data_IF_024233318734
#
_entry.id   IF_024233318734
#
_cell.length_a   1.000
_cell.length_b   1.000
_cell.length_c   1.000
_cell.angle_alpha   90.00
_cell.angle_beta   90.00
_cell.angle_gamma   90.00
#
_symmetry.space_group_name_H-M   'P 1'
#
loop_
_entity.id
_entity.type
_entity.pdbx_description
1 polymer ?
#
# COMPACT_ATOMS: atom_id res chain seq x y z
N UNK A 1 -0.46 -1.37 1.29
CA UNK A 1 1.02 -0.21 1.90
C UNK A 1 2.08 -1.16 2.85
N UNK A 2 3.47 -0.67 2.19
CA UNK A 2 4.16 -0.60 3.27
C UNK A 2 4.13 -0.25 4.14
N UNK A 3 4.22 -0.91 5.48
CA UNK A 3 4.33 0.24 6.73
C UNK A 3 5.81 0.80 6.95
N UNK A 4 6.89 0.06 6.26
CA UNK A 4 7.93 0.90 6.65
C UNK A 4 8.47 2.01 5.57
N UNK A 5 8.25 2.00 4.71
CA UNK A 5 8.96 2.75 3.10
C UNK A 5 7.40 3.61 3.30
N UNK A 6 6.23 2.99 3.70
CA UNK A 6 4.77 4.19 3.31
C UNK A 6 4.75 4.15 1.93
N UNK A 7 5.00 3.39 1.16
CA UNK A 7 5.14 2.67 -0.36
C UNK A 7 3.72 1.64 -0.72
N UNK A 8 2.85 2.64 -1.94
CA UNK A 8 1.66 1.57 -2.27
C UNK A 8 2.09 0.44 -3.25
N UNK A 9 2.07 -0.44 -2.87
CA UNK A 9 2.39 -1.69 -3.27
C UNK A 9 1.67 -2.37 -4.30
N UNK A 10 0.10 -2.20 -4.18
CA UNK A 10 -0.68 -2.44 -4.58
C UNK A 10 -1.91 -1.80 -4.32
N UNK A 11 -2.87 -1.30 -5.42
CA UNK A 11 -4.21 -1.04 -6.09
C UNK A 11 -4.90 -1.67 -6.83
N UNK A 12 -6.38 -1.17 -6.15
CA UNK A 12 -7.34 -1.79 -7.95
C UNK A 12 -8.28 -0.52 -7.44
N UNK A 13 -9.06 0.01 -8.87
CA UNK A 13 -10.30 0.17 -8.71
C UNK A 13 -11.30 -0.37 -9.30
N UNK A 14 -12.31 -0.70 -8.50
CA UNK A 14 -13.58 -1.71 -9.48
C UNK A 14 -14.75 -0.79 -8.93
N UNK A 15 -15.74 -1.34 -10.04
CA UNK A 15 -16.86 -0.78 -9.75
C UNK A 15 -17.99 -1.45 -9.06
N UNK A 16 -17.57 -2.70 -8.05
CA UNK A 16 -18.02 -3.43 -7.34
C UNK A 16 -17.00 -4.04 -6.20
N UNK A 17 -17.65 -4.35 -5.29
CA UNK A 17 -17.18 -4.50 -3.63
C UNK A 17 -16.60 -6.04 -3.60
N UNK A 18 -16.67 -6.66 -4.73
CA UNK A 18 -16.52 -8.04 -5.26
C UNK A 18 -14.71 -8.26 -4.39
N UNK A 19 -14.46 -9.48 -4.02
CA UNK A 19 -13.44 -9.92 -3.35
C UNK A 19 -12.18 -9.90 -4.21
N UNK A 20 -12.67 -9.93 -5.60
CA UNK A 20 -11.54 -10.12 -6.35
C UNK A 20 -10.78 -8.66 -6.42
N UNK A 21 -11.49 -7.49 -5.77
CA UNK A 21 -10.70 -6.12 -5.72
C UNK A 21 -9.56 -6.20 -5.26
N UNK A 22 -9.26 -7.28 -4.05
CA UNK A 22 -8.83 -6.94 -2.91
C UNK A 22 -7.68 -8.56 -3.45
N UNK A 23 -7.66 -8.85 -3.81
CA UNK A 23 -7.08 -10.08 -4.69
C UNK A 23 -5.98 -9.71 -5.94
N UNK A 24 -6.82 -8.70 -6.35
CA UNK A 24 -5.75 -7.80 -7.73
C UNK A 24 -4.67 -7.27 -7.02
N UNK A 25 -5.40 -6.36 -5.54
CA UNK A 25 -4.56 -5.45 -5.33
C UNK A 25 -3.37 -6.23 -4.39
N UNK A 26 -3.63 -7.48 -3.60
CA UNK A 26 -2.61 -8.02 -3.02
C UNK A 26 -1.35 -8.79 -3.96
N UNK A 27 -2.09 -9.51 -5.00
CA UNK A 27 -0.97 -10.11 -6.43
C UNK A 27 -0.03 -8.92 -6.77
N UNK A 28 -0.23 -7.69 -6.81
CA UNK A 28 0.28 -6.61 -7.51
C UNK A 28 1.45 -6.49 -6.49
N UNK A 29 0.88 -6.53 -4.77
CA UNK A 29 1.96 -6.56 -3.72
C UNK A 29 3.15 -7.20 -3.52
N UNK A 30 2.40 -8.89 -3.93
CA UNK A 30 3.19 -9.38 -3.62
C UNK A 30 4.27 -9.55 -5.02
N UNK A 31 4.07 -9.10 -6.18
CA UNK A 31 4.69 -8.91 -7.16
C UNK A 31 5.84 -7.91 -7.20
N UNK A 32 5.61 -7.13 -6.35
CA UNK A 32 6.52 -5.48 -6.51
C UNK A 32 7.34 -6.39 -4.71
N UNK A 33 6.89 -7.42 -3.81
CA UNK A 33 7.89 -7.84 -2.77
C UNK A 33 8.23 -9.43 -3.24
N UNK A 34 8.67 -9.73 -4.64
CA UNK A 34 9.16 -11.06 -4.59
C UNK A 34 10.41 -11.36 -4.49
N UNK A 35 11.23 -10.23 -4.26
CA UNK A 35 12.65 -9.88 -3.44
C UNK A 35 12.73 -10.15 -2.33
N UNK A 36 12.06 -11.27 -1.38
CA UNK A 36 11.89 -10.73 0.13
C UNK A 36 13.10 -11.29 1.59
N UNK A 37 14.17 -10.22 0.45
CA UNK A 37 15.30 -10.01 1.54
C UNK A 37 14.91 -9.97 3.07
N UNK A 38 13.84 -9.52 3.45
CA UNK A 38 13.63 -8.65 4.83
C UNK A 38 13.26 -9.72 5.83
N UNK A 39 12.76 -11.47 5.30
CA UNK A 39 12.26 -12.44 6.39
C UNK A 39 10.87 -12.22 5.90
N UNK A 40 9.48 -13.51 6.91
CA UNK A 40 8.48 -13.78 6.65
C UNK A 40 8.03 -12.20 6.73
N UNK A 41 6.96 -12.06 6.18
CA UNK A 41 5.85 -10.85 5.61
C UNK A 41 4.93 -11.11 6.61
N UNK A 42 4.21 -9.54 7.16
CA UNK A 42 2.72 -9.73 8.03
C UNK A 42 2.09 -8.92 7.22
N UNK A 43 1.06 -9.64 6.58
CA UNK A 43 -0.48 -9.15 5.93
C UNK A 43 -1.07 -8.23 7.22
N UNK A 44 -1.48 -6.96 7.55
CA UNK A 44 -2.40 -6.64 8.09
C UNK A 44 -3.73 -6.15 7.51
N UNK A 45 -5.23 -6.32 7.82
CA UNK A 45 -6.21 -6.07 7.43
C UNK A 45 -7.38 -5.71 8.88
N UNK A 46 -8.62 -5.03 8.48
CA UNK A 46 -9.60 -4.97 9.04
C UNK A 46 -10.57 -6.80 8.83
N UNK A 47 -11.16 -6.15 9.78
CA UNK A 47 -12.43 -7.30 9.42
C UNK A 47 -13.50 -7.29 8.23
N UNK A 48 -13.23 -6.65 7.66
CA UNK A 48 -13.52 -6.28 6.14
C UNK A 48 -14.18 -7.27 5.52
N UNK A 49 -15.83 -7.99 4.78
CA UNK A 49 -15.70 -9.44 4.68
C UNK A 49 -14.99 -9.49 3.48
N UNK A 50 -14.34 -8.73 2.79
CA UNK A 50 -13.59 -9.16 1.86
C UNK A 50 -12.19 -9.36 1.83
N UNK A 51 -11.79 -8.86 3.26
CA UNK A 51 -10.66 -9.78 3.64
C UNK A 51 -11.09 -11.03 4.54
N UNK A 52 -11.93 -11.23 4.94
CA UNK A 52 -12.49 -12.67 5.58
C UNK A 52 -12.56 -13.46 5.11
N UNK A 53 -12.54 -13.12 3.50
CA UNK A 53 -13.41 -14.39 2.75
C UNK A 53 -12.25 -15.45 2.36
N UNK A 54 -12.96 -16.26 2.87
CA UNK A 54 -11.60 -17.83 2.34
C UNK A 54 -10.72 -18.14 1.30
N UNK A 55 -10.89 -17.30 -0.21
CA UNK A 55 -10.01 -17.44 -0.71
C UNK A 55 -9.32 -16.27 -0.85
N UNK A 56 -9.29 -15.32 -0.17
CA UNK A 56 -8.17 -14.18 0.38
C UNK A 56 -7.52 -14.94 1.55
N UNK A 57 -7.78 -15.35 2.62
CA UNK A 57 -7.04 -15.85 3.76
C UNK A 57 -6.02 -17.43 2.84
N UNK A 58 -7.02 -18.05 2.30
CA UNK A 58 -5.95 -19.37 1.36
C UNK A 58 -4.89 -18.74 0.38
N UNK A 59 -5.50 -17.48 -0.13
CA UNK A 59 -4.19 -16.92 -1.09
C UNK A 59 -3.06 -16.57 -0.11
N UNK A 60 -3.31 -15.31 0.94
CA UNK A 60 -2.33 -15.16 2.31
C UNK A 60 -1.02 -16.61 2.39
N UNK A 61 -1.95 -17.21 2.57
CA UNK A 61 -1.06 -18.45 3.14
C UNK A 61 -0.09 -19.61 2.09
N UNK A 62 -0.90 -19.41 0.91
CA UNK A 62 -0.21 -19.95 -0.56
C UNK A 62 1.29 -19.10 -0.50
N UNK A 63 1.06 -17.37 -0.42
CA UNK A 63 2.31 -16.84 -0.54
C UNK A 63 3.04 -17.18 0.89
N UNK A 64 2.79 -17.56 1.74
CA UNK A 64 3.69 -17.85 2.99
C UNK A 64 3.39 -16.47 3.61
N UNK A 65 2.47 -15.68 3.70
CA UNK A 65 2.34 -14.32 4.45
C UNK A 65 1.95 -14.73 6.02
N UNK A 66 1.87 -14.57 7.11
CA UNK A 66 1.44 -14.48 8.11
C UNK A 66 0.35 -13.03 7.96
N UNK A 67 -1.23 -13.68 8.28
CA UNK A 67 -1.93 -12.64 8.12
C UNK A 67 -2.61 -12.36 10.18
N UNK A 68 -2.32 -10.86 9.93
CA UNK A 68 -2.53 -10.20 11.35
C UNK A 68 -4.00 -9.82 11.29
N UNK A 69 -4.98 -10.03 11.93
CA UNK A 69 -5.74 -9.38 11.52
C UNK A 69 -6.31 -8.88 13.56
N UNK A 70 -5.99 -7.25 13.45
CA UNK A 70 -6.08 -7.10 14.51
C UNK A 70 -7.10 -7.13 15.55
N UNK A 71 -6.80 -7.28 16.97
CA UNK A 71 -7.59 -7.41 18.18
C UNK A 71 -8.80 -6.20 18.05
N UNK A 72 -9.96 -6.79 18.48
CA UNK A 72 -10.93 -5.61 18.49
C UNK A 72 -10.37 -4.28 19.29
N UNK A 73 -10.28 -3.12 18.48
CA UNK A 73 -9.45 -1.64 19.08
C UNK A 73 -8.43 -1.73 18.70
N UNK A 74 -7.77 -2.45 18.32
CA UNK A 74 -6.12 -2.55 17.71
C UNK A 74 -7.03 -1.70 16.39
N UNK A 75 -6.46 0.34 16.17
CA UNK A 75 -6.44 1.48 15.17
C UNK A 75 -5.35 1.04 14.44
N UNK A 76 -4.14 0.85 14.85
CA UNK A 76 -2.54 1.18 14.65
C UNK A 76 -2.77 0.90 13.16
N UNK A 77 -2.90 -0.22 12.65
CA UNK A 77 -2.13 -1.02 11.22
C UNK A 77 -3.53 -0.25 10.77
N UNK A 78 -4.78 -0.19 10.66
CA UNK A 78 -5.71 0.59 9.79
C UNK A 78 -5.60 2.01 9.52
N UNK A 79 -5.16 2.16 10.72
CA UNK A 79 -5.04 4.02 10.65
C UNK A 79 -4.15 4.14 9.44
N UNK A 80 -3.02 3.93 9.14
CA UNK A 80 -1.77 4.10 8.25
C UNK A 80 -2.87 3.97 6.64
N UNK A 81 -3.67 2.68 6.44
CA UNK A 81 -4.61 2.33 5.11
C UNK A 81 -5.25 3.55 4.75
N UNK A 82 -6.54 4.30 6.11
CA UNK A 82 -7.31 5.06 6.14
C UNK A 82 -6.82 6.35 6.06
N UNK A 83 -5.27 6.86 6.29
CA UNK A 83 -4.87 7.95 6.18
C UNK A 83 -4.66 7.92 4.78
N UNK A 84 -4.28 7.03 4.16
CA UNK A 84 -3.87 6.81 2.93
C UNK A 84 -5.16 7.28 1.88
N UNK A 85 -6.31 6.32 1.96
CA UNK A 85 -7.37 6.59 1.13
C UNK A 85 -8.08 7.87 1.70
N UNK A 86 -8.01 8.31 3.03
CA UNK A 86 -8.33 9.48 2.83
C UNK A 86 -7.66 11.06 1.90
N UNK A 87 -6.35 10.56 1.55
CA UNK A 87 -5.75 11.55 1.21
C UNK A 87 -6.30 11.67 -0.30
N UNK A 88 -6.05 10.00 -0.79
CA UNK A 88 -6.65 9.90 -2.00
C UNK A 88 -7.88 10.30 -2.49
N UNK A 89 -8.98 10.30 -1.32
CA UNK A 89 -10.12 10.79 -1.89
C UNK A 89 -10.21 12.52 -1.89
N UNK A 90 -9.49 12.46 -0.91
CA UNK A 90 -9.47 14.52 -1.26
C UNK A 90 -8.38 15.28 -1.87
N UNK A 91 -7.54 14.25 -2.81
CA UNK A 91 -6.67 14.84 -3.40
C UNK A 91 -6.93 14.64 -5.37
N UNK A 92 -7.55 13.36 -5.49
CA UNK A 92 -8.00 12.94 -6.28
C UNK A 92 -9.21 13.23 -6.37
N UNK A 93 -10.28 12.14 -5.94
CA UNK A 93 -11.94 11.84 -6.22
C UNK A 93 -12.54 13.39 -6.00
N UNK A 94 -12.18 13.71 -4.76
CA UNK A 94 -13.24 15.01 -4.50
C UNK A 94 -12.67 16.09 -5.57
N UNK A 95 -11.39 16.59 -5.92
CA UNK A 95 -10.60 17.27 -6.85
C UNK A 95 -11.15 16.88 -8.39
N UNK A 96 -10.71 16.36 -8.50
CA UNK A 96 -10.48 15.34 -10.01
C UNK A 96 -12.12 15.03 -11.06
N UNK A 97 -13.14 15.45 -9.98
CA UNK A 97 -14.71 15.32 -10.48
C UNK A 97 -15.32 16.22 -11.09
N UNK A 98 -15.98 16.14 -11.95
CA UNK A 98 -16.78 14.70 -12.25
C UNK A 98 -16.18 13.87 -12.87
N UNK A 99 -16.28 12.35 -13.06
CA UNK A 99 -15.66 11.46 -13.59
C UNK A 99 -16.51 10.86 -14.41
N UNK A 100 -16.15 10.53 -15.75
CA UNK A 100 -16.24 10.15 -16.79
C UNK A 100 -16.97 8.72 -17.09
N UNK A 101 -15.91 8.13 -16.55
CA UNK A 101 -16.33 6.42 -16.55
C UNK A 101 -15.06 5.97 -15.50
N UNK A 102 -14.65 4.33 -15.37
CA UNK A 102 -13.88 3.65 -14.07
C UNK A 102 -12.73 4.03 -14.71
N UNK A 103 -12.44 4.07 -16.12
CA UNK A 103 -11.17 4.40 -16.98
C UNK A 103 -10.45 5.88 -16.58
N UNK A 104 -11.39 6.39 -16.05
CA UNK A 104 -10.89 8.20 -16.02
C UNK A 104 -10.29 7.92 -14.27
N UNK A 105 -11.33 7.04 -13.58
CA UNK A 105 -10.16 6.89 -12.03
C UNK A 105 -9.42 6.58 -11.92
N UNK A 106 -9.44 5.26 -13.07
CA UNK A 106 -7.95 4.23 -12.63
C UNK A 106 -6.79 5.44 -13.24
N UNK A 107 -6.58 5.69 -14.23
CA UNK A 107 -5.96 6.21 -14.77
C UNK A 107 -5.46 7.41 -13.82
N UNK A 108 -6.37 7.97 -12.94
CA UNK A 108 -5.53 9.26 -12.15
C UNK A 108 -5.32 8.68 -10.95
N UNK A 109 -5.73 7.49 -10.71
CA UNK A 109 -4.99 6.73 -9.90
C UNK A 109 -3.78 6.15 -9.85
N UNK A 110 -3.81 5.27 -11.07
CA UNK A 110 -2.34 5.35 -11.25
C UNK A 110 -1.24 6.62 -11.29
N UNK A 111 -1.85 7.89 -11.99
CA UNK A 111 -0.91 8.75 -11.75
C UNK A 111 -0.28 9.30 -10.20
N UNK A 112 -1.89 9.22 -9.82
CA UNK A 112 -1.72 9.41 -7.94
C UNK A 112 -0.58 8.75 -7.28
N UNK A 113 -0.94 7.18 -7.43
CA UNK A 113 0.02 6.26 -6.96
C UNK A 113 1.66 5.91 -7.31
N UNK A 114 1.70 6.72 -8.46
CA UNK A 114 3.01 7.02 -8.94
C UNK A 114 3.79 8.38 -8.62
N UNK A 115 2.81 9.10 -8.55
CA UNK A 115 3.42 10.47 -7.75
C UNK A 115 3.79 10.39 -6.16
N UNK A 116 2.82 9.52 -5.67
CA UNK A 116 2.75 9.42 -4.53
C UNK A 116 3.99 8.57 -4.07
N UNK A 117 4.09 7.52 -4.86
CA UNK A 117 5.55 6.82 -4.56
C UNK A 117 7.28 7.30 -4.87
N UNK A 118 7.02 7.91 -5.74
CA UNK A 118 8.35 8.48 -6.51
C UNK A 118 8.41 10.12 -6.34
N UNK A 119 7.80 10.82 -5.99
CA UNK A 119 7.50 12.31 -5.93
C UNK A 119 6.95 12.84 -4.99
N UNK A 120 5.88 12.36 -3.98
CA UNK A 120 5.70 13.08 -2.59
C UNK A 120 6.32 12.82 -1.33
N UNK A 121 6.76 13.78 -1.05
CA UNK A 121 7.77 14.44 0.20
C UNK A 121 7.00 13.89 1.36
N UNK A 122 7.71 12.95 2.32
CA UNK A 122 6.62 12.67 3.56
C UNK A 122 7.77 13.15 4.50
N UNK A 123 7.22 14.10 5.31
CA UNK A 123 7.64 14.01 6.82
C UNK A 123 8.40 13.13 7.60
N UNK A 124 7.45 11.81 7.94
CA UNK A 124 7.99 11.01 8.66
C UNK A 124 9.10 10.10 8.21
N UNK A 125 8.93 10.48 6.57
CA UNK A 125 10.19 9.59 5.97
C UNK A 125 11.41 10.86 6.09
N UNK A 126 11.68 11.67 6.47
CA UNK A 126 12.77 12.45 5.97
C UNK A 126 12.99 13.70 5.35
N UNK A 127 11.59 13.77 4.90
CA UNK A 127 11.18 14.67 3.59
C UNK A 127 11.83 14.32 2.17
N UNK A 128 11.82 12.53 2.10
CA UNK A 128 12.40 12.12 0.61
C UNK A 128 10.87 11.29 0.45
N UNK A 129 10.86 10.76 -0.57
CA UNK A 129 10.13 9.64 -1.08
C UNK A 129 9.63 8.53 -0.98
N UNK A 130 8.73 7.99 -0.56
CA UNK A 130 8.11 6.51 -0.44
C UNK A 130 9.22 5.25 -1.17
N UNK A 131 9.89 5.28 -2.23
CA UNK A 131 10.66 5.05 -3.43
C UNK A 131 12.11 5.50 -2.91
N UNK A 132 12.71 6.57 -2.50
CA UNK A 132 13.51 6.68 -2.08
C UNK A 132 14.34 6.24 -1.02
N UNK A 133 13.25 6.33 -0.08
CA UNK A 133 13.37 5.73 1.35
C UNK A 133 13.23 4.63 1.13
N UNK A 134 12.72 3.60 0.97
CA UNK A 134 12.98 2.07 0.47
C UNK A 134 13.98 1.87 -0.23
N UNK A 135 14.51 2.30 -1.31
CA UNK A 135 15.78 1.83 -1.65
C UNK A 135 17.24 2.26 -0.91
N UNK A 136 16.92 3.22 -0.02
CA UNK A 136 18.39 3.99 0.36
C UNK A 136 18.40 2.24 2.01
N UNK A 137 17.18 1.99 2.07
CA UNK A 137 17.12 0.68 3.10
C UNK A 137 17.70 -0.99 2.48
N UNK A 138 17.42 -0.89 1.24
CA UNK A 138 18.08 -2.16 0.37
C UNK A 138 19.46 -1.68 -0.21
N UNK A 139 19.62 -0.57 -0.72
CA UNK A 139 21.34 -0.09 -1.28
C UNK A 139 21.52 0.85 0.07
N UNK A 140 22.24 0.83 1.38
CA UNK A 140 22.96 1.44 2.15
C UNK A 140 24.12 1.78 1.45
N UNK A 141 24.40 2.60 0.68
CA UNK A 141 25.38 3.38 0.58
C UNK A 141 26.05 4.02 1.76
N UNK A 142 27.60 3.40 1.88
CA UNK A 142 28.00 3.80 3.18
C UNK A 142 28.41 5.18 3.74
N UNK A 143 27.78 6.27 3.84
CA UNK A 143 27.31 7.37 3.46
C UNK A 143 26.77 7.77 4.78
N UNK A 144 27.18 7.36 5.95
CA UNK A 144 27.19 8.10 7.67
C UNK A 144 28.27 8.20 7.93
N UNK A 145 29.38 7.89 7.39
CA UNK A 145 30.56 8.43 8.09
C UNK A 145 31.05 9.43 8.18
N UNK A 146 30.63 10.33 7.79
CA UNK A 146 31.36 11.90 7.40
C UNK A 146 30.50 12.90 7.75
N UNK A 147 30.12 12.83 9.31
CA UNK A 147 29.70 14.14 10.21
C UNK A 147 30.57 13.91 11.75
N UNK A 148 31.51 13.84 12.14
CA UNK A 148 31.82 14.13 13.19
C UNK A 148 33.29 14.85 13.25
#
# INVERSE_FOLDING_TARGET
IDAYARRIVGWRVSSSLRTDLALDALEQALHERTDRRGGPLIHHSDRGTQYVAIRYTERLNEAGLEASVGSIGDSYDNALAETIIGLYKTEVIRRGGPWRGIEAVEFATLEWVDWFNHRRLLEPLGYVSPAEFEAAYYHPSNEFALAA
#
